data_IF_609391125458
#
_entry.id   IF_609391125458
#
_cell.length_a   1.000
_cell.length_b   1.000
_cell.length_c   1.000
_cell.angle_alpha   90.00
_cell.angle_beta   90.00
_cell.angle_gamma   90.00
#
_symmetry.space_group_name_H-M   'P 1'
#
loop_
_entity.id
_entity.type
_entity.pdbx_description
1 polymer ?
#
# COMPACT_ATOMS: atom_id res chain seq x y z
N UNK A 1 -47.28 32.33 -5.35
CA UNK A 1 -46.14 33.25 -5.54
C UNK A 1 -44.96 32.06 -4.22
N UNK A 2 -45.66 31.08 -3.60
CA UNK A 2 -44.77 30.27 -2.47
C UNK A 2 -43.99 29.31 -2.78
N UNK A 3 -44.05 28.68 -3.89
CA UNK A 3 -44.06 27.41 -4.54
C UNK A 3 -42.38 27.08 -4.87
N UNK A 4 -41.98 28.75 -5.59
CA UNK A 4 -40.86 28.91 -6.00
C UNK A 4 -39.91 29.30 -5.19
N UNK A 5 -40.34 29.91 -4.18
CA UNK A 5 -38.90 30.33 -3.03
C UNK A 5 -39.05 29.21 -2.11
N UNK A 6 -39.93 28.35 -1.64
CA UNK A 6 -39.12 27.18 -1.55
C UNK A 6 -38.51 25.92 -2.16
N UNK A 7 -38.85 26.06 -3.48
CA UNK A 7 -37.87 25.30 -4.26
C UNK A 7 -36.18 26.20 -4.78
N UNK A 8 -35.87 27.78 -4.54
CA UNK A 8 -35.23 28.45 -4.24
C UNK A 8 -33.93 28.13 -2.88
N UNK A 9 -34.92 27.90 -1.97
CA UNK A 9 -34.09 27.66 -0.63
C UNK A 9 -34.06 26.04 -0.40
N UNK A 10 -34.47 25.67 -1.09
CA UNK A 10 -33.84 24.11 -1.00
C UNK A 10 -32.78 23.96 -2.22
N UNK A 11 -32.34 24.48 -3.55
CA UNK A 11 -31.78 24.32 -4.82
C UNK A 11 -30.60 25.70 -3.39
N UNK A 12 -30.83 26.53 -2.85
CA UNK A 12 -29.49 27.05 -2.29
C UNK A 12 -29.56 26.22 -1.14
N UNK A 13 -29.79 25.29 -0.37
CA UNK A 13 -29.48 24.33 0.69
C UNK A 13 -28.67 23.60 0.46
N UNK A 14 -29.27 22.78 -0.91
CA UNK A 14 -28.17 21.77 -1.62
C UNK A 14 -27.01 22.11 -2.14
N UNK A 15 -27.40 23.15 -3.21
CA UNK A 15 -25.99 24.01 -3.35
C UNK A 15 -24.85 24.09 -2.36
N UNK A 16 -25.27 24.72 -1.31
CA UNK A 16 -24.32 25.07 -0.22
C UNK A 16 -24.13 23.90 0.36
N UNK A 17 -24.59 22.23 0.59
CA UNK A 17 -24.09 21.64 1.18
C UNK A 17 -22.84 20.72 0.69
N UNK A 18 -23.47 20.33 -1.04
CA UNK A 18 -22.61 19.63 -1.80
C UNK A 18 -20.97 20.70 -2.12
N UNK A 19 -21.08 22.06 -1.43
CA UNK A 19 -19.70 22.85 -2.17
C UNK A 19 -19.12 23.00 -0.60
N UNK A 20 -19.05 22.44 0.31
CA UNK A 20 -18.56 21.94 1.32
C UNK A 20 -17.81 20.48 1.98
N UNK A 21 -18.02 19.84 0.75
CA UNK A 21 -17.05 18.24 1.29
C UNK A 21 -16.06 17.97 0.32
N UNK A 22 -15.68 19.16 -0.70
CA UNK A 22 -14.17 18.73 -1.73
C UNK A 22 -12.84 19.58 -0.90
N UNK A 23 -13.20 19.78 0.16
CA UNK A 23 -11.96 19.93 0.94
C UNK A 23 -11.40 18.54 1.77
N UNK A 24 -9.75 18.37 1.66
CA UNK A 24 -9.87 17.21 2.46
C UNK A 24 -9.54 15.06 2.29
N UNK A 25 -9.18 15.14 1.07
CA UNK A 25 -9.13 13.55 0.74
C UNK A 25 -7.98 13.70 -0.66
N UNK A 26 -7.45 14.93 -0.49
CA UNK A 26 -6.11 14.61 -1.45
C UNK A 26 -4.34 14.73 -1.03
N UNK A 27 -4.62 14.45 0.35
CA UNK A 27 -3.38 14.13 1.02
C UNK A 27 -3.06 12.28 1.17
N UNK A 28 -3.04 11.97 -0.13
CA UNK A 28 -2.24 10.75 0.32
C UNK A 28 -0.89 10.81 0.80
N UNK A 29 0.05 9.29 1.04
CA UNK A 29 0.84 9.34 1.55
C UNK A 29 2.22 10.07 0.59
N UNK A 30 2.87 11.33 1.64
CA UNK A 30 3.49 12.40 0.80
C UNK A 30 4.83 11.92 1.87
N UNK A 31 5.81 12.49 0.99
CA UNK A 31 7.29 12.34 2.02
C UNK A 31 7.19 14.23 2.55
N UNK A 32 7.12 14.34 3.70
CA UNK A 32 7.74 15.63 4.64
C UNK A 32 8.45 16.10 3.76
N UNK A 33 8.04 17.71 3.49
CA UNK A 33 8.78 18.62 2.80
C UNK A 33 9.50 19.77 3.51
N UNK A 34 9.26 19.46 5.36
CA UNK A 34 10.28 20.22 6.21
C UNK A 34 11.47 19.88 6.13
N UNK A 35 12.61 21.41 5.85
CA UNK A 35 13.72 20.92 6.41
C UNK A 35 14.44 19.58 6.61
N UNK A 36 13.76 19.51 8.19
CA UNK A 36 14.11 18.78 9.36
C UNK A 36 14.04 17.17 8.67
N UNK A 37 13.52 16.90 8.27
CA UNK A 37 12.96 15.65 7.45
C UNK A 37 13.49 15.39 6.21
N UNK A 38 14.30 16.04 5.55
CA UNK A 38 15.14 15.88 4.12
C UNK A 38 16.08 15.24 4.29
N UNK A 39 16.23 14.16 3.70
CA UNK A 39 17.31 13.25 3.51
C UNK A 39 18.53 14.22 3.20
N UNK A 40 19.82 14.86 3.30
CA UNK A 40 20.85 15.30 3.05
C UNK A 40 20.80 14.66 1.14
N UNK A 41 21.38 15.82 0.29
CA UNK A 41 21.55 14.99 -1.00
C UNK A 41 23.00 14.39 -0.80
N UNK A 42 23.22 13.91 -1.33
CA UNK A 42 25.06 13.28 -1.36
C UNK A 42 25.26 13.50 -2.78
N UNK A 43 26.97 13.98 -2.97
CA UNK A 43 27.12 14.31 -4.02
C UNK A 43 27.41 13.15 -4.89
N UNK A 44 27.87 11.96 -4.15
CA UNK A 44 28.01 10.76 -5.16
C UNK A 44 27.20 9.28 -4.18
N UNK A 45 26.94 8.80 -4.85
CA UNK A 45 26.49 7.94 -4.10
C UNK A 45 27.52 6.88 -3.42
N UNK A 46 27.27 5.91 -2.61
CA UNK A 46 27.88 5.21 -1.40
C UNK A 46 28.82 4.34 -2.51
N UNK A 47 30.15 4.12 -2.39
CA UNK A 47 30.94 3.36 -3.17
C UNK A 47 30.44 1.69 -2.76
N UNK A 48 30.27 1.13 -4.18
CA UNK A 48 29.66 -0.49 -3.92
C UNK A 48 30.55 -1.41 -3.49
N UNK A 49 29.30 -2.12 -2.99
CA UNK A 49 30.06 -2.95 -1.95
C UNK A 49 31.13 -3.83 -2.30
N UNK A 50 32.35 -3.64 -1.49
CA UNK A 50 33.21 -4.59 -1.89
C UNK A 50 33.36 -6.29 -1.61
N UNK A 51 33.35 -7.25 -2.74
CA UNK A 51 32.99 -8.53 -2.77
C UNK A 51 33.73 -9.30 -1.70
N UNK A 52 33.27 -9.81 -0.79
CA UNK A 52 34.54 -10.41 -0.09
C UNK A 52 35.31 -11.87 -0.82
N UNK A 53 36.18 -12.15 -0.98
CA UNK A 53 36.86 -13.37 -1.51
C UNK A 53 35.96 -14.74 -1.20
N UNK A 54 35.59 -15.27 -2.50
CA UNK A 54 35.04 -16.73 -1.94
C UNK A 54 35.96 -17.38 -1.01
N UNK A 55 37.33 -17.28 -0.87
CA UNK A 55 38.09 -18.44 -0.28
C UNK A 55 37.84 -18.03 1.28
N UNK A 56 37.47 -16.82 1.54
CA UNK A 56 37.33 -15.68 3.24
C UNK A 56 35.78 -16.08 3.66
N UNK A 57 34.36 -16.45 2.94
CA UNK A 57 34.01 -17.10 3.40
C UNK A 57 33.62 -18.65 3.19
N UNK A 58 34.92 -19.33 4.26
CA UNK A 58 35.06 -20.81 4.01
C UNK A 58 34.03 -21.23 3.65
N UNK A 59 34.50 -22.48 2.60
CA UNK A 59 33.09 -22.96 2.52
C UNK A 59 31.94 -22.90 1.50
N UNK A 60 31.42 -23.61 0.39
CA UNK A 60 30.28 -23.63 0.05
C UNK A 60 29.21 -23.54 0.51
N UNK A 61 28.37 -23.07 0.88
CA UNK A 61 27.07 -23.29 1.89
C UNK A 61 26.51 -24.64 1.66
N UNK A 62 27.03 -25.32 2.00
CA UNK A 62 25.86 -26.80 1.54
C UNK A 62 25.06 -26.17 1.78
N UNK A 63 24.13 -26.99 0.53
CA UNK A 63 22.33 -26.51 0.01
C UNK A 63 21.86 -27.45 1.65
N UNK A 64 20.57 -26.95 1.97
CA UNK A 64 19.93 -27.57 2.81
C UNK A 64 19.39 -28.77 2.35
N UNK A 65 19.97 -30.10 3.52
CA UNK A 65 19.16 -31.41 2.80
C UNK A 65 17.90 -31.46 2.17
N UNK A 66 17.10 -30.87 3.34
CA UNK A 66 15.87 -30.79 2.89
C UNK A 66 15.04 -29.88 1.81
N UNK A 67 15.56 -29.14 0.89
CA UNK A 67 15.38 -28.06 0.44
C UNK A 67 15.30 -27.01 1.16
N UNK A 68 15.03 -25.95 0.28
CA UNK A 68 14.97 -24.10 0.94
C UNK A 68 13.36 -24.33 1.24
N UNK A 69 12.62 -24.96 0.34
CA UNK A 69 11.49 -24.80 0.80
C UNK A 69 10.65 -26.02 1.06
N UNK A 70 9.93 -25.83 2.25
CA UNK A 70 8.95 -26.39 2.87
C UNK A 70 7.68 -26.30 2.52
N UNK A 71 6.73 -26.54 1.43
CA UNK A 71 5.76 -26.06 1.21
C UNK A 71 4.28 -26.78 2.61
N UNK A 72 3.39 -25.87 3.33
CA UNK A 72 2.68 -26.65 3.99
C UNK A 72 1.79 -27.44 3.32
N UNK A 73 1.38 -28.31 4.01
CA UNK A 73 0.31 -29.45 3.25
C UNK A 73 -0.72 -28.63 2.15
N UNK A 74 -0.79 -28.83 1.57
CA UNK A 74 -1.85 -28.08 0.56
C UNK A 74 -3.74 -28.50 0.55
N UNK A 75 -3.47 -29.94 1.19
CA UNK A 75 -4.97 -30.08 1.43
C UNK A 75 -5.17 -29.53 2.87
N UNK A 76 -4.76 -28.97 3.49
CA UNK A 76 -4.87 -28.14 4.91
C UNK A 76 -6.14 -26.49 4.33
N UNK A 77 -4.89 -25.97 2.83
CA UNK A 77 -5.21 -25.17 2.42
C UNK A 77 -6.59 -25.01 1.80
N UNK A 78 -6.89 -25.99 1.26
CA UNK A 78 -7.82 -26.21 0.13
C UNK A 78 -9.58 -26.56 1.26
N UNK A 79 -9.31 -27.40 2.17
CA UNK A 79 -10.33 -27.91 3.28
C UNK A 79 -11.40 -26.84 3.77
N UNK A 80 -11.39 -25.47 3.45
CA UNK A 80 -12.06 -24.94 4.26
C UNK A 80 -12.99 -24.00 3.02
N UNK A 81 -12.46 -24.02 1.67
CA UNK A 81 -13.45 -23.76 0.56
C UNK A 81 -14.47 -24.54 0.40
N UNK A 82 -15.68 -24.52 1.55
CA UNK A 82 -16.99 -24.60 0.86
C UNK A 82 -17.36 -23.99 -0.53
N UNK A 83 -17.71 -24.43 -1.53
CA UNK A 83 -18.20 -24.18 -2.57
C UNK A 83 -19.77 -23.50 -2.31
N UNK A 84 -19.19 -22.34 -3.13
CA UNK A 84 -19.90 -21.29 -2.74
C UNK A 84 -21.02 -21.35 -3.39
N UNK A 85 -22.81 -21.20 -3.09
CA UNK A 85 -23.79 -21.69 -2.92
C UNK A 85 -24.62 -21.47 -4.88
N UNK A 86 -24.83 -23.00 -5.12
CA UNK A 86 -25.74 -23.33 -6.45
C UNK A 86 -26.64 -22.50 -5.98
N UNK A 87 -26.88 -21.33 -7.25
CA UNK A 87 -27.99 -21.13 -7.36
C UNK A 87 -29.13 -21.63 -8.08
N UNK A 88 -30.36 -21.17 -7.25
CA UNK A 88 -31.70 -22.47 -7.98
C UNK A 88 -32.42 -21.29 -8.36
#
# INVERSE_FOLDING_TARGET
MGVTIWKAVIYNLVMETEVYSVVSKEEGCSTPKHSGYRIPTRDQPPPPPRKKPFYVCGEKRETPKKGYFHPPDLDHVFVTTQPHEVWV
#
